data_IF_251267049530
#
_entry.id   IF_251267049530
#
_cell.length_a   1.000
_cell.length_b   1.000
_cell.length_c   1.000
_cell.angle_alpha   90.00
_cell.angle_beta   90.00
_cell.angle_gamma   90.00
#
_symmetry.space_group_name_H-M   'P 1'
#
loop_
_entity.id
_entity.type
_entity.pdbx_description
1 polymer ?
#
# COMPACT_ATOMS: atom_id res chain seq x y z
N UNK A 1 -11.84 -20.88 3.06
CA UNK A 1 -11.17 -20.23 2.95
C UNK A 1 -11.08 -19.37 3.78
N UNK A 2 -10.25 -18.55 4.27
CA UNK A 2 -10.69 -17.94 5.10
C UNK A 2 -9.81 -16.68 4.63
N UNK A 3 -9.35 -16.73 3.96
CA UNK A 3 -8.25 -15.73 2.95
C UNK A 3 -8.59 -14.45 2.82
N UNK A 4 -9.62 -13.69 3.14
CA UNK A 4 -10.65 -13.00 2.86
C UNK A 4 -10.83 -12.05 3.70
N UNK A 5 -10.34 -12.46 4.55
CA UNK A 5 -10.08 -12.03 5.99
C UNK A 5 -9.49 -10.74 6.01
N UNK A 6 -10.64 -9.43 6.50
CA UNK A 6 -10.23 -8.10 6.59
C UNK A 6 -9.67 -7.31 7.74
N UNK A 7 -8.81 -6.67 7.77
CA UNK A 7 -8.57 -5.71 8.62
C UNK A 7 -8.66 -4.69 8.90
N UNK A 8 -9.25 -3.65 9.72
CA UNK A 8 -10.11 -2.62 10.02
C UNK A 8 -9.29 -1.48 10.68
N UNK A 9 -9.14 -0.59 9.89
CA UNK A 9 -7.97 0.47 10.24
C UNK A 9 -8.89 1.66 10.75
N UNK A 10 -8.46 2.58 11.40
CA UNK A 10 -8.95 4.06 11.44
C UNK A 10 -8.19 5.16 11.23
N UNK A 11 -8.56 5.88 10.98
CA UNK A 11 -7.25 6.82 10.48
C UNK A 11 -8.23 8.45 10.79
N UNK A 12 -7.71 9.16 11.20
CA UNK A 12 -8.24 10.51 11.38
C UNK A 12 -8.30 11.29 10.33
N UNK A 13 -9.67 12.17 10.14
CA UNK A 13 -9.50 12.88 9.09
C UNK A 13 -9.13 14.00 9.18
N UNK A 14 -9.17 15.16 9.75
CA UNK A 14 -8.75 16.38 10.47
C UNK A 14 -7.58 15.93 11.83
N UNK A 15 -6.34 16.59 11.74
CA UNK A 15 -5.86 16.89 13.21
C UNK A 15 -6.55 17.52 14.00
N UNK A 16 -7.44 18.44 13.80
CA UNK A 16 -8.39 19.64 14.77
C UNK A 16 -9.57 19.05 15.05
N UNK A 17 -9.81 17.93 14.80
CA UNK A 17 -11.39 17.09 15.14
C UNK A 17 -11.51 15.75 15.07
N UNK A 18 -11.26 15.17 16.36
CA UNK A 18 -10.65 13.43 16.72
C UNK A 18 -11.72 12.81 16.35
N UNK A 19 -13.16 13.41 15.93
CA UNK A 19 -14.27 12.58 15.79
C UNK A 19 -14.42 12.33 14.25
N UNK A 20 -13.32 13.35 13.15
CA UNK A 20 -13.72 12.76 12.12
C UNK A 20 -12.66 11.84 11.87
N UNK A 21 -13.41 10.32 11.50
CA UNK A 21 -12.62 9.04 11.44
C UNK A 21 -12.97 8.90 9.99
N UNK A 22 -11.68 8.55 9.38
CA UNK A 22 -12.20 7.28 8.27
C UNK A 22 -11.75 5.74 8.48
N UNK A 23 -12.61 5.09 8.00
CA UNK A 23 -12.44 3.36 8.49
C UNK A 23 -11.86 2.97 7.59
N UNK A 24 -10.73 2.22 6.90
CA UNK A 24 -10.29 1.33 5.82
C UNK A 24 -9.87 0.29 6.29
N UNK A 25 -10.23 -0.93 5.50
CA UNK A 25 -10.81 -2.03 5.37
C UNK A 25 -9.47 -2.73 4.49
N UNK A 26 -8.44 -3.08 4.96
CA UNK A 26 -7.12 -3.94 4.31
C UNK A 26 -7.31 -5.41 4.25
N UNK A 27 -6.89 -6.12 2.94
CA UNK A 27 -6.86 -7.74 2.73
C UNK A 27 -5.73 -7.80 3.73
N UNK A 28 -5.46 -8.96 3.89
CA UNK A 28 -4.49 -9.33 4.71
C UNK A 28 -3.34 -9.55 3.49
N UNK A 29 -2.03 -9.28 3.59
CA UNK A 29 -1.30 -9.04 2.26
C UNK A 29 -0.27 -9.99 2.26
N UNK A 30 -0.09 -11.22 1.51
CA UNK A 30 1.01 -12.39 1.29
C UNK A 30 2.23 -11.96 0.64
N UNK A 31 3.33 -12.84 1.39
CA UNK A 31 4.59 -12.54 0.41
C UNK A 31 4.19 -12.40 -1.10
N UNK A 32 3.50 -13.02 -1.93
CA UNK A 32 2.89 -13.30 -2.78
C UNK A 32 2.91 -11.73 -3.78
N UNK A 33 1.59 -10.92 -2.90
CA UNK A 33 1.05 -9.70 -2.96
C UNK A 33 2.28 -8.20 -2.69
N UNK A 34 3.38 -8.71 -1.59
CA UNK A 34 4.44 -7.98 -2.04
C UNK A 34 5.02 -8.21 -3.39
N UNK A 35 5.26 -9.07 -3.76
CA UNK A 35 6.34 -9.46 -4.73
C UNK A 35 5.35 -8.85 -6.15
N UNK A 36 4.45 -8.90 -5.94
CA UNK A 36 3.54 -8.19 -7.59
C UNK A 36 3.68 -7.06 -7.22
N UNK A 37 3.69 -6.53 -6.27
CA UNK A 37 3.25 -4.30 -5.84
C UNK A 37 5.38 -4.63 -6.33
N UNK A 38 5.93 -4.96 -5.57
CA UNK A 38 7.18 -4.29 -6.22
C UNK A 38 7.58 -4.53 -7.07
N UNK A 39 7.25 -5.48 -8.30
CA UNK A 39 6.90 -5.31 -9.70
C UNK A 39 6.67 -3.81 -10.44
N UNK A 40 5.67 -3.57 -9.64
CA UNK A 40 4.59 -1.91 -9.84
C UNK A 40 5.86 -1.19 -9.55
N UNK A 41 6.55 -1.66 -8.69
CA UNK A 41 7.46 -0.19 -8.20
C UNK A 41 8.73 0.18 -8.17
N UNK A 42 9.33 -1.19 -9.29
CA UNK A 42 10.21 -1.45 -9.94
C UNK A 42 10.16 -1.81 -11.49
N UNK A 43 9.91 -0.07 -12.50
CA UNK A 43 10.04 -0.77 -14.01
C UNK A 43 11.25 -0.70 -14.92
N UNK A 44 10.62 -1.91 -15.49
CA UNK A 44 11.88 -1.81 -17.02
C UNK A 44 11.69 -1.26 -18.07
N UNK A 45 12.71 -0.12 -18.78
CA UNK A 45 11.51 0.54 -19.70
C UNK A 45 13.16 0.44 -20.57
N UNK A 46 13.22 0.20 -21.81
CA UNK A 46 14.51 0.09 -22.89
C UNK A 46 15.58 -0.15 -21.74
N UNK A 47 15.46 -1.08 -21.27
CA UNK A 47 16.86 -1.22 -20.51
C UNK A 47 17.16 -0.69 -19.01
N UNK A 48 16.06 0.30 -18.96
CA UNK A 48 16.79 0.79 -17.59
C UNK A 48 15.48 0.70 -16.98
N UNK A 49 16.14 0.32 -15.50
CA UNK A 49 15.12 -0.16 -14.07
C UNK A 49 15.07 1.58 -13.87
N UNK A 50 13.31 1.44 -13.79
CA UNK A 50 13.17 2.88 -12.73
C UNK A 50 12.48 2.74 -11.68
N UNK A 51 12.42 3.30 -10.75
CA UNK A 51 11.61 3.05 -8.94
C UNK A 51 10.39 4.06 -9.57
N UNK A 52 8.75 3.57 -9.34
CA UNK A 52 7.93 4.56 -9.46
C UNK A 52 7.08 4.71 -7.66
N UNK A 53 7.53 5.18 -7.48
CA UNK A 53 6.53 5.10 -5.70
C UNK A 53 5.10 5.23 -5.96
N UNK A 54 4.63 6.15 -7.21
CA UNK A 54 3.49 6.53 -7.32
C UNK A 54 2.57 4.98 -8.09
N UNK A 55 3.51 4.26 -8.54
CA UNK A 55 2.75 3.35 -9.05
C UNK A 55 2.97 2.02 -8.25
N UNK A 56 3.76 1.95 -7.26
CA UNK A 56 3.52 1.50 -5.81
C UNK A 56 1.94 1.54 -5.23
N UNK A 57 1.88 3.23 -5.07
CA UNK A 57 0.71 3.52 -3.78
C UNK A 57 -0.78 3.33 -5.14
N UNK A 58 -0.27 3.30 -6.09
CA UNK A 58 -1.54 2.99 -6.67
C UNK A 58 -2.17 1.64 -6.97
N UNK A 59 -1.25 0.51 -7.56
CA UNK A 59 -1.49 -0.49 -7.34
C UNK A 59 -1.72 -0.69 -5.85
N UNK A 60 -1.14 -0.85 -4.52
CA UNK A 60 -1.89 -1.15 -3.54
C UNK A 60 -2.95 -0.46 -2.75
N UNK A 61 -3.39 0.56 -3.04
CA UNK A 61 -4.56 1.54 -2.89
C UNK A 61 -5.59 0.50 -3.48
N UNK A 62 -5.36 0.17 -5.03
CA UNK A 62 -6.37 -0.35 -5.80
C UNK A 62 -7.08 -1.52 -5.45
N UNK A 63 -5.56 -2.36 -5.00
CA UNK A 63 -5.59 -4.05 -4.84
C UNK A 63 -5.65 -4.33 -3.36
N UNK A 64 -5.05 -3.87 -2.46
CA UNK A 64 -4.96 -4.00 -1.17
C UNK A 64 -6.09 -3.24 -0.12
N UNK A 65 -6.78 -2.29 -0.41
CA UNK A 65 -7.78 -1.48 0.14
C UNK A 65 -9.26 -2.25 -0.54
N UNK A 66 -9.55 -2.71 0.45
CA UNK A 66 -11.18 -3.41 0.03
C UNK A 66 -12.04 -2.24 0.46
N UNK A 67 -12.36 -1.63 1.12
CA UNK A 67 -13.36 -0.97 1.13
C UNK A 67 -12.44 0.50 2.12
N UNK A 68 -13.60 1.65 2.36
CA UNK A 68 -13.44 2.09 3.15
C UNK A 68 -15.06 3.37 3.83
N UNK A 69 -14.86 3.84 4.51
CA UNK A 69 -16.40 4.15 5.29
C UNK A 69 -15.65 5.68 5.70
N UNK A 70 -15.98 6.94 5.19
CA UNK A 70 -17.07 7.12 4.16
C UNK A 70 -16.63 6.39 3.20
N UNK A 71 -17.11 5.71 1.81
CA UNK A 71 -17.01 5.04 0.70
C UNK A 71 -16.00 5.91 -0.40
N UNK A 72 -14.82 5.83 -0.57
CA UNK A 72 -13.80 5.98 -1.66
C UNK A 72 -13.14 5.57 -2.38
N UNK A 73 -13.13 5.88 -3.33
CA UNK A 73 -12.47 5.18 -5.18
C UNK A 73 -10.83 5.20 -4.17
N UNK A 74 -9.89 4.48 -4.90
CA UNK A 74 -8.88 4.16 -5.07
C UNK A 74 -8.28 5.80 -5.24
N UNK A 75 -8.73 6.18 -6.39
CA UNK A 75 -8.28 7.51 -6.72
C UNK A 75 -8.67 8.57 -5.95
N UNK A 76 -9.45 8.32 -5.61
CA UNK A 76 -9.88 9.50 -4.47
C UNK A 76 -8.83 9.39 -3.25
N UNK A 77 -8.76 7.86 -2.45
CA UNK A 77 -7.98 7.81 -1.39
C UNK A 77 -6.25 8.46 -2.02
N UNK A 78 -6.08 8.14 -3.22
CA UNK A 78 -4.71 8.84 -3.37
C UNK A 78 -4.51 10.16 -3.48
N UNK A 79 -5.63 10.99 -3.91
CA UNK A 79 -5.87 11.97 -3.90
C UNK A 79 -5.95 12.79 -2.52
N UNK A 80 -6.25 12.61 -1.71
CA UNK A 80 -6.08 12.59 0.26
C UNK A 80 -4.96 13.88 0.36
N UNK A 81 -5.51 14.45 1.17
CA UNK A 81 -4.59 15.82 2.03
C UNK A 81 -3.78 14.87 2.62
N UNK A 82 -1.93 14.97 2.84
CA UNK A 82 -1.08 15.14 2.95
C UNK A 82 -1.41 14.23 4.43
N UNK A 83 -1.94 14.59 5.32
CA UNK A 83 -2.18 13.92 6.97
C UNK A 83 -2.83 13.05 6.55
N UNK A 84 -4.39 13.01 6.01
CA UNK A 84 -4.58 11.67 5.84
C UNK A 84 -4.19 10.33 5.22
N UNK A 85 -3.58 11.20 3.97
CA UNK A 85 -3.11 9.95 3.10
C UNK A 85 -1.51 9.35 3.75
N UNK A 86 -1.41 10.05 4.50
CA UNK A 86 0.18 9.61 5.34
C UNK A 86 0.00 8.34 6.37
N UNK A 87 -1.42 8.81 6.61
CA UNK A 87 -1.94 7.47 7.46
C UNK A 87 -2.43 6.49 6.98
N UNK A 88 -2.82 6.29 5.98
CA UNK A 88 -3.17 5.30 4.99
C UNK A 88 -1.92 4.47 4.72
N UNK A 89 -1.33 5.41 4.20
CA UNK A 89 0.22 4.61 3.88
C UNK A 89 1.11 3.56 4.93
N UNK A 90 0.56 4.08 6.03
CA UNK A 90 1.50 4.02 6.70
C UNK A 90 0.91 2.38 7.53
N UNK A 91 -0.23 2.23 7.03
CA UNK A 91 -1.01 0.86 6.96
C UNK A 91 -0.58 -0.34 6.68
N UNK A 92 0.12 0.82 5.14
CA UNK A 92 0.37 -0.91 4.09
C UNK A 92 1.62 -1.15 4.40
N UNK A 93 2.34 -2.04 3.35
CA UNK A 93 3.86 -1.89 3.83
C UNK A 93 4.68 -0.93 3.11
N UNK A 94 5.63 -0.53 3.77
CA UNK A 94 6.39 0.66 2.98
C UNK A 94 7.38 0.23 2.03
N UNK A 95 7.54 1.04 0.89
CA UNK A 95 8.38 0.90 -0.10
C UNK A 95 10.02 0.23 -0.20
N UNK A 96 10.49 0.58 1.13
CA UNK A 96 11.77 0.07 1.55
C UNK A 96 11.32 -1.56 1.66
N UNK A 97 10.36 -1.80 2.57
CA UNK A 97 10.15 -3.35 2.69
C UNK A 97 10.24 -4.02 1.41
N UNK A 98 9.58 -3.26 0.51
CA UNK A 98 9.22 -3.95 -0.82
C UNK A 98 10.84 -4.38 -1.36
N UNK A 99 11.99 -3.27 -1.24
CA UNK A 99 13.09 -3.43 -2.31
C UNK A 99 13.69 -4.56 -1.06
N UNK A 100 13.50 -4.71 0.14
CA UNK A 100 14.30 -5.80 0.95
C UNK A 100 13.83 -6.88 0.68
N UNK A 101 12.39 -7.24 0.36
CA UNK A 101 12.00 -8.09 -0.16
C UNK A 101 12.25 -8.63 -1.46
N UNK A 102 12.62 -7.84 -2.19
CA UNK A 102 12.88 -8.14 -3.32
C UNK A 102 14.51 -8.80 -3.40
N UNK A 103 15.70 -7.72 -2.64
CA UNK A 103 16.54 -8.35 -2.61
C UNK A 103 17.06 -9.61 -1.46
N UNK A 104 15.71 -9.57 -0.78
CA UNK A 104 16.04 -10.74 0.38
C UNK A 104 16.38 -12.18 -0.76
N UNK A 105 15.60 -11.95 -1.92
CA UNK A 105 15.04 -13.08 -2.97
C UNK A 105 16.38 -13.49 -3.12
N UNK A 106 17.26 -12.63 -3.68
CA UNK A 106 18.59 -12.66 -4.61
C UNK A 106 19.85 -13.10 -2.92
N UNK A 107 19.54 -12.22 -2.07
CA UNK A 107 20.91 -12.51 -1.11
C UNK A 107 20.76 -13.42 -0.18
N UNK A 108 19.57 -13.88 -0.36
CA UNK A 108 19.39 -15.28 0.74
C UNK A 108 20.45 -16.11 0.01
N UNK A 109 20.25 -16.04 -1.00
CA UNK A 109 20.91 -17.42 -1.87
C UNK A 109 22.76 -17.14 -1.07
N UNK A 110 23.02 -15.74 -1.48
CA UNK A 110 24.32 -15.47 -1.40
C UNK A 110 24.93 -15.91 0.22
N UNK A 111 24.46 -15.90 1.20
CA UNK A 111 24.79 -16.23 2.39
C UNK A 111 24.96 -17.35 2.99
#
# INVERSE_FOLDING_TARGET
MKNDELIKHSVRADPDDKSAIIEVWVKEISFLDIQNAAQEMFKVKHGDVSMSLSGYWEFAFTNWIDKTNPELTSKELLSLKGYVGEQVSKILPQPNELAEALQGGFTKQGS
#
